data_IF_585025726527
#
_entry.id   IF_585025726527
#
_cell.length_a   1.000
_cell.length_b   1.000
_cell.length_c   1.000
_cell.angle_alpha   90.00
_cell.angle_beta   90.00
_cell.angle_gamma   90.00
#
_symmetry.space_group_name_H-M   'P 1'
#
loop_
_entity.id
_entity.type
_entity.pdbx_description
1 polymer ?
#
# COMPACT_ATOMS: atom_id res chain seq x y z
N UNK A 1 6.25 -21.64 -0.59
CA UNK A 1 5.64 -20.02 0.41
C UNK A 1 6.39 -19.08 -1.32
N UNK A 2 7.34 -18.53 -1.34
CA UNK A 2 8.24 -17.32 -2.30
C UNK A 2 7.88 -17.75 -3.68
N UNK A 3 7.55 -19.12 -3.81
CA UNK A 3 7.04 -19.22 -5.58
C UNK A 3 5.60 -19.08 -5.91
N UNK A 4 4.69 -19.27 -4.45
CA UNK A 4 2.99 -18.83 -4.52
C UNK A 4 3.14 -17.55 -4.27
N UNK A 5 3.49 -16.91 -3.46
CA UNK A 5 3.55 -15.45 -3.38
C UNK A 5 4.18 -15.07 -4.84
N UNK A 6 5.35 -15.50 -5.27
CA UNK A 6 4.86 -14.49 -6.52
C UNK A 6 4.62 -14.86 -7.63
N UNK A 7 3.54 -16.29 -7.88
CA UNK A 7 2.92 -16.56 -8.92
C UNK A 7 1.39 -15.89 -8.57
N UNK A 8 1.17 -15.40 -7.25
CA UNK A 8 0.10 -14.18 -6.58
C UNK A 8 0.26 -13.06 -7.40
N UNK A 9 1.72 -12.42 -6.52
CA UNK A 9 1.57 -10.96 -7.03
C UNK A 9 1.79 -10.63 -8.94
N UNK A 10 2.01 -11.95 -9.05
CA UNK A 10 1.79 -12.04 -11.26
C UNK A 10 0.60 -11.67 -11.76
N UNK A 11 -0.29 -12.21 -10.54
CA UNK A 11 -1.55 -11.92 -11.10
C UNK A 11 -2.24 -10.33 -11.22
N UNK A 12 -2.72 -9.55 -12.37
CA UNK A 12 -3.03 -8.43 -12.78
C UNK A 12 -4.44 -8.01 -11.70
N UNK A 13 -4.01 -6.71 -11.15
CA UNK A 13 -5.47 -6.52 -10.33
C UNK A 13 -6.69 -5.30 -10.57
N UNK A 14 -7.44 -6.09 -10.89
CA UNK A 14 -8.80 -5.31 -11.86
C UNK A 14 -8.91 -3.79 -11.74
N UNK A 15 -8.40 -3.21 -10.11
CA UNK A 15 -9.04 -2.08 -9.80
C UNK A 15 -7.62 -1.31 -9.59
N UNK A 16 -8.05 0.39 -9.54
CA UNK A 16 -6.69 0.69 -8.96
C UNK A 16 -6.50 0.68 -7.31
N UNK A 17 -5.43 0.83 -6.83
CA UNK A 17 -4.75 0.59 -5.61
C UNK A 17 -3.70 2.15 -5.33
N UNK A 18 -4.31 2.51 -3.54
CA UNK A 18 -3.08 3.07 -3.15
C UNK A 18 -2.43 2.67 -2.15
N UNK A 19 -0.78 2.28 -2.58
CA UNK A 19 0.03 1.40 -1.48
C UNK A 19 0.19 2.54 -0.42
N UNK A 20 -0.82 2.74 0.98
CA UNK A 20 0.20 3.29 1.99
C UNK A 20 0.89 2.72 2.70
N UNK A 21 2.11 2.92 3.08
CA UNK A 21 3.62 2.70 3.26
C UNK A 21 4.46 3.43 4.51
N UNK A 22 5.13 3.24 5.43
CA UNK A 22 6.19 3.83 6.28
C UNK A 22 7.48 3.06 6.32
N UNK A 23 8.24 4.21 6.42
CA UNK A 23 9.74 3.55 6.74
C UNK A 23 10.04 3.10 8.05
N UNK A 24 9.49 4.10 8.95
CA UNK A 24 9.11 3.85 10.34
C UNK A 24 8.52 2.11 10.79
N UNK A 25 7.51 1.75 10.20
CA UNK A 25 7.08 0.50 9.87
C UNK A 25 7.78 -0.45 11.08
N UNK A 26 8.16 -0.62 11.81
CA UNK A 26 8.70 -1.83 12.84
C UNK A 26 8.86 -3.24 12.45
N UNK A 27 7.40 -3.79 11.57
CA UNK A 27 6.55 -5.03 11.97
C UNK A 27 6.91 -5.21 10.38
N UNK A 28 6.62 -4.63 9.21
CA UNK A 28 6.57 -4.94 8.10
C UNK A 28 7.66 -3.86 6.99
N UNK A 29 8.52 -5.10 6.34
CA UNK A 29 9.61 -4.28 5.48
C UNK A 29 9.11 -3.07 5.15
N UNK A 30 9.02 -1.87 4.18
CA UNK A 30 8.53 -1.06 3.04
C UNK A 30 8.45 -1.60 1.88
N UNK A 31 9.87 -1.94 2.06
CA UNK A 31 10.12 -3.12 0.30
C UNK A 31 8.62 -3.86 0.09
N UNK A 32 8.79 -4.66 1.08
CA UNK A 32 7.54 -5.62 0.56
C UNK A 32 6.13 -5.07 0.10
N UNK A 33 5.81 -3.57 0.40
CA UNK A 33 4.75 -2.52 0.28
C UNK A 33 4.74 -2.20 -1.26
N UNK A 34 5.79 -2.27 -1.45
CA UNK A 34 6.18 -1.94 -3.00
C UNK A 34 5.45 -2.56 -4.26
N UNK A 35 4.38 -2.64 -4.87
CA UNK A 35 4.32 -3.39 -5.82
C UNK A 35 5.09 -4.06 -6.85
N UNK A 36 5.68 -5.34 -7.27
CA UNK A 36 6.61 -5.35 -8.30
C UNK A 36 6.48 -5.10 -9.42
N UNK A 37 4.50 -5.35 -9.87
CA UNK A 37 4.06 -5.91 -10.99
C UNK A 37 3.67 -4.23 -11.58
N UNK A 38 4.40 -4.14 -13.08
CA UNK A 38 4.44 -2.85 -13.84
C UNK A 38 2.81 -2.87 -14.17
N UNK A 39 1.71 -3.86 -14.38
CA UNK A 39 1.23 -4.06 -14.85
C UNK A 39 -0.32 -3.24 -14.23
N UNK A 40 -0.03 -3.52 -12.82
CA UNK A 40 -1.16 -2.78 -11.58
C UNK A 40 -1.19 -1.49 -11.87
N UNK A 41 -2.14 -0.79 -11.53
CA UNK A 41 -2.92 0.57 -11.54
C UNK A 41 -1.83 0.91 -10.13
N UNK A 42 -0.80 0.87 -9.60
CA UNK A 42 -0.64 1.39 -8.13
C UNK A 42 0.20 2.83 -8.07
N UNK A 43 -0.22 3.57 -7.32
CA UNK A 43 -0.11 4.65 -6.37
C UNK A 43 0.68 4.22 -5.17
N UNK A 44 1.69 4.41 -4.95
CA UNK A 44 2.48 3.96 -3.37
C UNK A 44 2.85 5.93 -3.01
N UNK A 45 2.06 6.06 -1.55
CA UNK A 45 2.67 6.84 -0.89
C UNK A 45 2.85 6.60 0.80
N UNK A 46 4.11 7.20 0.63
CA UNK A 46 4.92 6.97 2.05
C UNK A 46 4.35 8.11 3.24
N UNK A 47 4.02 7.60 4.34
CA UNK A 47 3.95 8.20 5.40
C UNK A 47 4.66 8.34 6.43
N UNK A 48 4.95 9.34 7.52
CA UNK A 48 6.28 9.30 8.69
C UNK A 48 4.96 8.77 10.04
N UNK A 49 4.78 7.73 10.09
CA UNK A 49 3.81 7.01 11.09
C UNK A 49 4.50 5.57 11.91
N UNK A 50 4.17 4.82 12.58
CA UNK A 50 4.56 3.61 13.06
C UNK A 50 3.91 2.64 12.35
N UNK A 51 3.87 1.47 12.59
CA UNK A 51 2.67 0.54 12.10
C UNK A 51 1.19 0.85 12.65
N UNK A 52 1.17 0.55 13.46
CA UNK A 52 -0.44 0.48 14.07
C UNK A 52 -1.00 2.23 14.02
N UNK A 53 -0.34 2.92 13.85
CA UNK A 53 -0.08 4.41 13.37
C UNK A 53 -0.95 4.18 11.87
N UNK A 54 -0.70 3.61 11.04
CA UNK A 54 -1.09 3.49 9.39
C UNK A 54 -3.08 3.22 9.72
N UNK A 55 -3.18 2.53 11.00
CA UNK A 55 -4.68 2.35 11.18
C UNK A 55 -5.40 3.21 11.59
N UNK A 56 -4.51 4.45 12.56
CA UNK A 56 -5.38 4.92 13.53
C UNK A 56 -5.06 6.48 13.35
N UNK A 57 -4.19 6.95 12.83
CA UNK A 57 -3.61 8.53 12.62
C UNK A 57 -4.29 8.90 11.48
N UNK A 58 -4.80 10.24 12.40
CA UNK A 58 -5.83 11.33 11.38
C UNK A 58 -4.94 11.68 10.64
N UNK A 59 -3.57 11.79 10.18
CA UNK A 59 -3.09 11.96 8.68
C UNK A 59 -3.34 11.06 8.04
N UNK A 60 -3.25 9.40 8.32
CA UNK A 60 -3.34 8.18 7.38
C UNK A 60 -4.89 8.66 7.26
N UNK A 61 -6.20 8.14 8.04
CA UNK A 61 -7.39 8.57 7.72
C UNK A 61 -7.61 9.46 6.54
N UNK A 62 -7.06 10.71 6.80
CA UNK A 62 -7.72 12.09 6.30
C UNK A 62 -7.17 11.62 4.49
N UNK A 63 -5.99 11.01 4.50
CA UNK A 63 -5.18 10.42 3.60
C UNK A 63 -6.19 9.76 2.51
N UNK A 64 -7.19 8.56 3.38
CA UNK A 64 -8.00 7.37 2.74
C UNK A 64 -9.10 8.02 2.50
N UNK A 65 -9.71 8.78 2.98
CA UNK A 65 -10.71 9.85 2.53
C UNK A 65 -10.62 10.44 1.11
N UNK A 66 -9.54 10.94 1.79
CA UNK A 66 -9.43 11.59 -0.16
C UNK A 66 -9.04 10.90 -1.13
N UNK A 67 -8.16 9.56 -1.04
CA UNK A 67 -8.31 8.51 -2.23
C UNK A 67 -9.47 8.27 -2.30
N UNK A 68 -11.22 7.94 -1.47
CA UNK A 68 -11.55 7.31 -1.92
C UNK A 68 -13.03 8.53 -2.07
N UNK A 69 -13.04 9.48 -2.00
CA UNK A 69 -13.43 11.11 -2.18
C UNK A 69 -12.96 11.40 -3.88
N UNK A 70 -12.38 11.18 -4.14
CA UNK A 70 -11.68 10.87 -5.31
C UNK A 70 -12.18 9.37 -6.21
N UNK A 71 -13.51 9.27 -6.66
CA UNK A 71 -13.70 8.63 -7.48
C UNK A 71 -13.11 8.52 -8.85
N UNK A 72 -12.46 7.32 -9.13
CA UNK A 72 -11.96 6.99 -10.58
C UNK A 72 -13.47 7.88 -11.54
#
# INVERSE_FOLDING_TARGET
LERQVAARNAEVLPVPITAIYSKRDGIVSWQACIDPNPDNRVEHVEVDVEHAELGFSPTVLRLVAACLATRP
#
